data_IF_559461453464
#
_entry.id   IF_559461453464
#
_cell.length_a   1.000
_cell.length_b   1.000
_cell.length_c   1.000
_cell.angle_alpha   90.00
_cell.angle_beta   90.00
_cell.angle_gamma   90.00
#
_symmetry.space_group_name_H-M   'P 1'
#
loop_
_entity.id
_entity.type
_entity.pdbx_description
1 polymer ?
#
# COMPACT_ATOMS: atom_id res chain seq x y z
N UNK A 1 21.23 1.58 -18.42
CA UNK A 1 21.73 1.23 -17.02
C UNK A 1 20.11 0.98 -15.86
N UNK A 2 19.65 -0.68 -16.00
CA UNK A 2 19.04 -0.66 -15.09
C UNK A 2 18.74 -0.62 -14.01
N UNK A 3 17.95 0.21 -13.61
CA UNK A 3 17.50 0.95 -12.38
C UNK A 3 15.82 0.11 -11.55
N UNK A 4 15.78 -0.08 -10.50
CA UNK A 4 14.86 -0.14 -9.68
C UNK A 4 13.62 0.32 -9.89
N UNK A 5 12.09 0.25 -10.07
CA UNK A 5 10.98 1.09 -10.33
C UNK A 5 10.84 2.10 -8.69
N UNK A 6 9.97 2.66 -8.53
CA UNK A 6 9.84 3.30 -7.50
C UNK A 6 8.72 2.75 -6.86
N UNK A 7 9.23 2.02 -5.10
CA UNK A 7 8.04 1.52 -4.86
C UNK A 7 7.05 2.17 -3.98
N UNK A 8 5.67 1.79 -4.36
CA UNK A 8 4.62 2.75 -4.04
C UNK A 8 3.92 1.55 -3.17
N UNK A 9 4.10 1.37 -1.39
CA UNK A 9 3.26 0.28 -0.74
C UNK A 9 1.90 0.80 -0.28
N UNK A 10 0.75 -0.06 0.01
CA UNK A 10 0.14 0.35 0.62
C UNK A 10 -0.71 -0.27 1.14
N UNK A 11 -1.21 0.16 2.42
CA UNK A 11 -2.01 -0.58 3.64
C UNK A 11 -3.57 0.14 3.39
N UNK A 12 -4.52 -0.91 4.16
CA UNK A 12 -5.76 -0.11 4.12
C UNK A 12 -5.81 0.53 5.69
N UNK A 13 -6.90 1.25 6.14
CA UNK A 13 -6.72 1.98 7.12
C UNK A 13 -7.21 0.95 8.63
N UNK A 14 -8.08 0.13 8.18
CA UNK A 14 -8.30 -0.93 9.27
C UNK A 14 -6.91 -1.60 9.90
N UNK A 15 -5.98 -1.56 9.13
CA UNK A 15 -4.63 -2.12 9.52
C UNK A 15 -3.22 -1.47 8.82
N UNK A 16 -3.05 -0.49 9.22
CA UNK A 16 -1.99 0.39 8.31
C UNK A 16 -0.34 0.72 9.32
N UNK A 17 0.20 -0.49 10.16
CA UNK A 17 1.25 -0.09 10.94
C UNK A 17 2.97 0.57 9.71
N UNK A 18 2.56 -0.35 8.64
CA UNK A 18 3.94 0.62 8.19
C UNK A 18 3.61 2.04 7.46
N UNK A 19 2.29 2.46 6.91
CA UNK A 19 2.17 4.21 6.95
C UNK A 19 2.09 4.45 8.15
N UNK A 20 1.67 4.07 8.90
CA UNK A 20 1.98 5.27 10.72
C UNK A 20 3.39 4.99 10.43
N UNK A 21 4.33 4.28 10.34
CA UNK A 21 5.50 4.27 11.06
C UNK A 21 6.17 5.37 9.53
N UNK A 22 5.78 5.00 8.64
CA UNK A 22 6.58 5.83 7.42
C UNK A 22 6.10 7.66 7.37
N UNK A 23 4.88 7.35 7.80
CA UNK A 23 4.22 9.35 7.89
C UNK A 23 4.89 9.59 8.99
N UNK A 24 5.53 9.00 10.54
CA UNK A 24 6.23 9.12 11.46
C UNK A 24 7.60 9.80 10.66
N UNK A 25 8.55 9.11 10.19
CA UNK A 25 9.86 8.96 9.87
C UNK A 25 9.37 10.07 8.95
N UNK A 26 9.09 10.43 7.95
CA UNK A 26 9.07 11.46 7.24
C UNK A 26 8.92 13.16 7.80
N UNK A 27 7.48 12.51 8.68
CA UNK A 27 7.53 13.98 9.66
C UNK A 27 9.03 14.60 10.16
N UNK A 28 9.65 13.57 10.69
CA UNK A 28 11.06 13.31 11.59
C UNK A 28 12.27 13.69 10.31
N UNK A 29 11.79 13.73 9.07
CA UNK A 29 12.73 14.08 8.87
C UNK A 29 13.66 12.35 8.25
N UNK A 30 13.17 11.68 8.48
CA UNK A 30 13.33 9.62 8.74
C UNK A 30 15.45 10.20 9.28
N UNK A 31 15.19 9.66 10.44
CA UNK A 31 16.35 10.13 11.30
C UNK A 31 16.87 8.25 11.33
N UNK A 32 17.84 8.52 12.04
CA UNK A 32 18.78 7.13 11.88
C UNK A 32 18.04 5.85 12.60
N UNK A 33 17.54 5.08 12.08
CA UNK A 33 17.30 3.64 12.76
C UNK A 33 15.48 3.80 12.62
N UNK A 34 15.06 4.87 11.68
CA UNK A 34 13.72 5.77 11.61
C UNK A 34 12.59 3.79 11.37
N UNK A 35 13.38 2.48 10.39
CA UNK A 35 12.96 1.38 10.05
C UNK A 35 12.83 0.38 11.33
N UNK A 36 13.29 0.63 12.19
CA UNK A 36 13.18 0.19 13.63
C UNK A 36 11.65 0.41 14.21
N UNK A 37 11.12 2.03 13.89
CA UNK A 37 9.80 2.39 14.96
C UNK A 37 8.28 2.15 14.20
N UNK A 38 7.79 1.28 14.14
CA UNK A 38 6.71 0.92 13.60
C UNK A 38 5.64 0.66 14.74
N UNK A 39 4.67 0.62 14.83
CA UNK A 39 3.67 0.44 15.64
C UNK A 39 3.54 -1.34 15.87
N UNK A 40 3.04 -1.86 16.78
CA UNK A 40 2.29 -3.23 16.40
C UNK A 40 0.70 -2.69 16.92
N UNK A 41 0.08 -3.56 15.85
CA UNK A 41 -1.60 -3.74 16.21
C UNK A 41 -1.83 -5.14 16.59
N UNK A 42 -2.13 -5.53 17.92
CA UNK A 42 -2.40 -6.91 18.23
C UNK A 42 -3.67 -6.98 17.95
N UNK A 43 -5.06 -6.38 17.78
CA UNK A 43 -6.20 -6.35 17.03
C UNK A 43 -6.82 -6.22 16.00
N UNK A 44 -5.88 -5.98 15.12
CA UNK A 44 -6.45 -5.44 13.89
C UNK A 44 -8.32 -5.36 13.35
N UNK A 45 -8.59 -4.39 13.14
CA UNK A 45 -10.12 -3.90 12.86
C UNK A 45 -9.95 -3.98 11.14
N UNK A 46 -9.92 -4.61 10.51
CA UNK A 46 -10.29 -4.80 8.80
C UNK A 46 -11.28 -5.66 8.27
N UNK A 47 -11.83 -5.42 7.08
CA UNK A 47 -12.53 -6.20 6.12
C UNK A 47 -11.75 -6.68 5.08
N UNK A 48 -10.64 -6.55 5.20
CA UNK A 48 -9.23 -7.15 4.54
C UNK A 48 -8.80 -8.36 5.20
N UNK A 49 -9.40 -9.73 5.80
CA UNK A 49 -8.69 -10.20 6.83
C UNK A 49 -7.24 -10.50 5.85
N UNK A 50 -7.38 -11.41 4.88
CA UNK A 50 -5.48 -11.25 4.33
C UNK A 50 -4.45 -10.02 4.29
N UNK A 51 -4.91 -9.30 4.89
CA UNK A 51 -3.67 -7.60 5.28
C UNK A 51 -3.84 -7.54 7.31
N UNK A 52 -4.12 -8.57 7.59
CA UNK A 52 -4.50 -8.16 9.15
C UNK A 52 -3.23 -8.44 9.67
N UNK A 53 -2.41 -7.91 9.78
CA UNK A 53 -1.09 -8.36 9.85
C UNK A 53 -0.33 -6.82 10.58
N UNK A 54 -1.02 -6.69 11.86
CA UNK A 54 -0.72 -5.98 12.70
C UNK A 54 0.86 -5.68 12.96
N UNK A 55 1.39 -6.48 13.10
CA UNK A 55 3.37 -6.49 13.11
C UNK A 55 4.04 -6.43 11.78
N UNK A 56 4.28 -5.70 11.67
CA UNK A 56 4.99 -5.72 10.07
C UNK A 56 6.65 -6.12 10.35
N UNK A 57 6.56 -7.38 10.67
CA UNK A 57 8.11 -7.93 10.33
C UNK A 57 8.94 -7.67 9.20
N UNK A 58 8.44 -7.37 8.28
CA UNK A 58 8.91 -6.69 6.99
C UNK A 58 9.10 -5.22 6.67
N UNK A 59 8.77 -4.89 7.37
CA UNK A 59 8.97 -2.97 7.64
C UNK A 59 10.41 -2.32 7.32
N UNK A 60 11.08 -3.41 8.69
CA UNK A 60 12.88 -2.88 8.28
C UNK A 60 13.64 -2.97 7.02
N UNK A 61 13.03 -4.00 6.60
CA UNK A 61 13.53 -3.96 4.98
C UNK A 61 12.95 -3.50 4.08
N UNK A 62 11.44 -3.19 3.52
CA UNK A 62 10.64 -2.67 2.92
C UNK A 62 11.02 -0.85 2.41
N UNK A 63 10.96 -0.82 4.15
CA UNK A 63 11.19 0.75 4.01
C UNK A 63 12.78 1.44 3.29
N UNK A 64 13.35 0.86 3.60
CA UNK A 64 14.69 0.88 2.94
C UNK A 64 14.23 1.14 1.42
N UNK A 65 13.89 0.48 1.36
CA UNK A 65 14.09 -0.14 -0.54
C UNK A 65 12.98 0.88 -1.01
N UNK A 66 12.34 1.17 -0.22
CA UNK A 66 11.15 2.27 -0.59
C UNK A 66 11.65 3.62 -0.45
N UNK A 67 12.71 3.78 0.51
CA UNK A 67 13.26 5.28 0.27
C UNK A 67 14.49 5.31 -0.37
N UNK A 68 15.34 4.43 -0.61
CA UNK A 68 16.32 4.47 -1.90
C UNK A 68 15.56 4.67 -2.89
N UNK A 69 14.48 3.89 -3.16
CA UNK A 69 13.64 4.21 -4.81
C UNK A 69 13.05 5.58 -5.00
N UNK A 70 13.14 6.34 -3.87
CA UNK A 70 11.91 7.78 -3.85
C UNK A 70 10.39 7.11 -4.18
N UNK A 71 10.47 5.80 -3.42
CA UNK A 71 8.72 5.21 -3.32
C UNK A 71 8.45 5.81 -1.85
N UNK A 72 7.14 5.39 -1.65
CA UNK A 72 6.04 5.70 -0.61
C UNK A 72 5.39 4.51 0.09
N UNK A 73 4.82 5.13 0.67
CA UNK A 73 3.62 4.45 1.96
C UNK A 73 2.15 4.94 1.47
N UNK A 74 1.31 4.51 1.32
CA UNK A 74 0.01 5.13 0.81
C UNK A 74 -0.90 4.57 1.60
N UNK A 75 -2.08 5.13 2.41
CA UNK A 75 -3.31 4.71 3.57
C UNK A 75 -4.71 4.33 2.64
N UNK A 76 -5.27 3.78 2.23
CA UNK A 76 -6.47 3.87 1.29
C UNK A 76 -7.34 3.08 2.71
N UNK A 77 -8.67 3.69 2.10
CA UNK A 77 -10.12 3.64 2.93
C UNK A 77 -10.66 2.46 2.57
N UNK A 78 -10.99 1.59 3.37
CA UNK A 78 -11.72 0.12 3.78
C UNK A 78 -13.53 0.83 3.03
N UNK A 79 -13.96 1.50 3.58
CA UNK A 79 -15.35 2.30 3.13
C UNK A 79 -15.26 2.28 1.31
N UNK A 80 -14.37 2.40 0.84
CA UNK A 80 -14.26 2.57 -0.74
C UNK A 80 -14.10 1.20 -1.86
N UNK A 81 -13.72 0.16 -0.74
CA UNK A 81 -13.07 -0.65 -1.36
C UNK A 81 -14.40 -0.96 -2.44
N UNK A 82 -15.33 -1.21 -1.96
CA UNK A 82 -16.68 -2.12 -2.50
C UNK A 82 -16.87 -1.50 -3.79
N UNK A 83 -17.23 -0.07 -3.91
CA UNK A 83 -17.46 0.82 -4.83
C UNK A 83 -16.07 0.54 -5.91
N UNK A 84 -15.09 0.16 -5.57
CA UNK A 84 -14.02 0.71 -6.17
C UNK A 84 -14.19 -1.11 -6.95
N UNK A 85 -13.84 -2.12 -6.10
CA UNK A 85 -14.07 -3.45 -7.02
C UNK A 85 -15.02 -3.96 -8.00
N UNK A 86 -16.25 -2.82 -7.70
CA UNK A 86 -17.68 -2.98 -8.56
C UNK A 86 -17.13 -2.36 -10.05
N UNK A 87 -16.35 -1.25 -9.83
CA UNK A 87 -15.95 -0.46 -10.78
C UNK A 87 -14.73 -0.96 -12.09
N UNK A 88 -13.67 -1.26 -11.54
CA UNK A 88 -12.45 -2.51 -11.52
C UNK A 88 -13.11 -3.96 -12.52
N UNK A 89 -14.37 -4.52 -12.05
CA UNK A 89 -15.10 -5.15 -12.40
C UNK A 89 -16.07 -4.73 -13.72
N UNK A 90 -16.46 -3.70 -14.05
CA UNK A 90 -17.21 -2.97 -15.49
C UNK A 90 -15.87 -2.88 -16.18
N UNK A 91 -14.89 -1.88 -16.10
CA UNK A 91 -13.82 -1.22 -16.46
C UNK A 91 -12.95 -2.52 -17.32
N UNK A 92 -12.75 -3.41 -16.74
CA UNK A 92 -11.36 -3.92 -16.77
C UNK A 92 -12.13 -4.99 -16.84
N UNK A 93 -13.23 -5.76 -16.82
CA UNK A 93 -13.73 -7.05 -16.72
C UNK A 93 -13.13 -8.21 -16.35
N UNK A 94 -12.89 -7.69 -14.75
CA UNK A 94 -11.63 -8.13 -13.89
C UNK A 94 -12.34 -8.08 -12.49
N UNK A 95 -12.26 -9.35 -11.97
CA UNK A 95 -12.96 -9.30 -10.20
C UNK A 95 -11.58 -9.31 -9.12
N UNK A 96 -11.14 -8.62 -8.89
CA UNK A 96 -10.31 -8.63 -8.03
C UNK A 96 -10.35 -9.21 -6.87
N UNK A 97 -10.00 -9.79 -5.57
CA UNK A 97 -9.94 -9.97 -4.24
C UNK A 97 -10.02 -8.52 -3.24
N UNK A 98 -10.25 -8.81 -2.05
CA UNK A 98 -10.25 -7.90 -1.30
C UNK A 98 -8.89 -6.89 -1.33
N UNK A 99 -7.85 -7.36 -1.07
CA UNK A 99 -6.49 -6.79 -1.15
C UNK A 99 -6.05 -6.62 -2.51
N UNK A 100 -5.89 -7.24 -3.33
CA UNK A 100 -6.25 -6.69 -4.46
C UNK A 100 -6.48 -5.39 -4.62
N UNK A 101 -8.26 -5.25 -4.44
CA UNK A 101 -8.67 -4.17 -4.43
C UNK A 101 -7.94 -3.35 -3.82
N UNK A 102 -7.08 -3.10 -2.47
CA UNK A 102 -6.76 -2.37 -1.60
C UNK A 102 -5.70 -1.93 -2.86
N UNK A 103 -4.59 -3.10 -2.91
CA UNK A 103 -3.43 -1.92 -3.74
C UNK A 103 -3.84 -0.96 -5.31
N UNK A 104 -5.33 -1.71 -5.91
CA UNK A 104 -5.71 -0.75 -7.00
C UNK A 104 -6.51 0.58 -6.05
N UNK A 105 -6.66 0.22 -5.50
CA UNK A 105 -7.44 1.77 -4.58
C UNK A 105 -6.05 2.60 -4.52
N UNK A 106 -5.12 2.23 -3.69
CA UNK A 106 -3.77 2.47 -3.62
C UNK A 106 -2.75 3.55 -4.70
N UNK A 107 -2.80 2.53 -5.98
CA UNK A 107 -2.73 3.75 -7.24
C UNK A 107 -3.50 4.75 -7.55
N UNK A 108 -4.85 5.50 -7.35
CA UNK A 108 -5.66 6.29 -7.29
C UNK A 108 -5.15 7.12 -6.43
N UNK A 109 -4.84 6.70 -5.04
CA UNK A 109 -5.06 7.61 -4.10
C UNK A 109 -2.78 8.31 -4.45
N UNK A 110 -2.16 7.33 -5.10
CA UNK A 110 -1.08 7.85 -5.62
C UNK A 110 -0.89 8.46 -6.40
N UNK A 111 -1.63 8.58 -7.47
CA UNK A 111 -1.97 9.84 -8.37
C UNK A 111 -2.70 10.93 -7.60
N UNK A 112 -3.10 10.97 -7.18
CA UNK A 112 -4.03 12.51 -6.29
C UNK A 112 -2.66 13.11 -5.32
N UNK A 113 -1.84 12.34 -5.01
CA UNK A 113 -0.78 12.55 -3.81
C UNK A 113 0.41 13.14 -4.89
N UNK A 114 0.50 13.07 -6.42
CA UNK A 114 1.48 13.14 -7.21
C UNK A 114 2.32 12.59 -7.06
N UNK A 115 2.21 11.20 -6.79
CA UNK A 115 3.69 10.04 -6.62
C UNK A 115 3.55 9.51 -7.86
N UNK A 116 2.98 9.78 -8.54
CA UNK A 116 3.09 8.93 -10.21
C UNK A 116 2.61 10.20 -11.24
N UNK A 117 3.66 10.51 -11.93
CA UNK A 117 3.83 11.48 -13.08
C UNK A 117 3.05 10.46 -14.52
N UNK A 118 2.73 12.01 -15.29
CA UNK A 118 2.25 11.56 -16.61
C UNK A 118 3.45 11.05 -17.81
N UNK A 119 3.15 10.09 -18.61
CA UNK A 119 4.06 9.11 -19.47
C UNK A 119 5.20 8.49 -18.26
N UNK A 120 4.88 8.48 -17.29
CA UNK A 120 5.52 6.82 -16.18
C UNK A 120 4.64 5.69 -16.66
N UNK A 121 5.45 4.53 -16.71
CA UNK A 121 5.38 3.35 -17.06
C UNK A 121 4.83 2.46 -15.31
N UNK A 122 3.48 2.24 -14.84
CA UNK A 122 2.97 1.74 -13.72
C UNK A 122 3.10 0.34 -13.73
N UNK A 123 3.17 -0.78 -13.02
CA UNK A 123 3.11 -2.01 -13.08
C UNK A 123 2.11 -1.91 -11.07
N UNK A 124 0.78 -2.39 -11.60
CA UNK A 124 0.13 -2.56 -10.17
C UNK A 124 0.31 -4.09 -9.76
N UNK A 125 0.70 -4.37 -8.76
CA UNK A 125 1.00 -6.10 -8.50
C UNK A 125 -0.12 -6.70 -7.64
N UNK A 126 -1.32 -6.71 -8.15
CA UNK A 126 -2.64 -7.40 -7.83
C UNK A 126 -2.32 -9.35 -7.93
N UNK A 127 -2.01 -9.75 -6.14
CA UNK A 127 -1.62 -10.68 -5.75
C UNK A 127 -3.00 -11.70 -5.86
N UNK A 128 -3.95 -11.34 -5.93
CA UNK A 128 -5.07 -12.93 -5.58
C UNK A 128 -6.27 -12.33 -6.56
N UNK A 129 -7.25 -13.00 -7.30
CA UNK A 129 -8.37 -12.59 -7.47
C UNK A 129 -9.35 -13.07 -6.58
N UNK A 130 -10.68 -12.80 -7.10
CA UNK A 130 -11.68 -12.92 -6.12
C UNK A 130 -12.40 -14.54 -5.60
N UNK A 131 -11.56 -15.39 -6.47
CA UNK A 131 -11.53 -16.58 -5.93
C UNK A 131 -10.78 -17.33 -5.32
N UNK A 132 -9.47 -16.72 -5.04
CA UNK A 132 -8.41 -16.74 -3.89
C UNK A 132 -8.21 -16.16 -2.67
N UNK A 133 -9.55 -15.20 -2.43
CA UNK A 133 -9.41 -14.15 -1.39
C UNK A 133 -10.24 -14.78 0.12
#
# INVERSE_FOLDING_TARGET
DLQNPRFIMVQSDGCDPMVQAWEKAEAEGFPEGFEKNYPVIDNPKTNVPTLATGNPATYPIISKLVRKTGGSFVRMRESKLIPLGKLIAYEQKMVPGPASTVCVAGFFNALKKNLINDGETVMVNIGEGAVRA
#
